data_IF_394758135332
#
_entry.id   IF_394758135332
#
_cell.length_a   1.000
_cell.length_b   1.000
_cell.length_c   1.000
_cell.angle_alpha   90.00
_cell.angle_beta   90.00
_cell.angle_gamma   90.00
#
_symmetry.space_group_name_H-M   'P 1'
#
loop_
_entity.id
_entity.type
_entity.pdbx_description
1 polymer ?
#
# COMPACT_ATOMS: atom_id res chain seq x y z
N UNK A 1 6.93 23.17 19.98
CA UNK A 1 7.91 22.27 20.59
C UNK A 1 8.55 21.33 18.87
N UNK A 2 9.62 21.12 19.29
CA UNK A 2 10.32 20.39 18.06
C UNK A 2 9.96 18.93 17.94
N UNK A 3 9.74 18.70 17.19
CA UNK A 3 9.85 16.70 16.84
C UNK A 3 11.00 15.89 17.13
N UNK A 4 10.87 15.05 17.64
CA UNK A 4 12.65 14.13 17.77
C UNK A 4 13.10 13.99 16.56
N UNK A 5 14.32 13.97 16.70
CA UNK A 5 15.06 14.06 14.93
C UNK A 5 14.72 12.33 14.86
N UNK A 6 14.17 11.51 15.18
CA UNK A 6 13.84 10.40 14.29
C UNK A 6 12.15 10.41 13.90
N UNK A 7 12.02 11.07 14.60
CA UNK A 7 10.18 11.80 14.19
C UNK A 7 10.97 12.46 12.75
N UNK A 8 10.94 13.57 12.76
CA UNK A 8 11.64 14.07 11.35
C UNK A 8 12.03 13.44 9.93
N UNK A 9 12.89 12.34 10.77
CA UNK A 9 13.49 11.24 9.64
C UNK A 9 12.12 10.68 9.02
N UNK A 10 11.75 9.74 10.03
CA UNK A 10 10.44 9.11 9.80
C UNK A 10 9.53 10.18 8.79
N UNK A 11 9.24 10.85 9.47
CA UNK A 11 8.04 11.71 8.58
C UNK A 11 8.56 12.22 7.26
N UNK A 12 10.09 12.42 7.08
CA UNK A 12 10.59 12.96 5.63
C UNK A 12 10.25 11.75 4.77
N UNK A 13 10.87 10.47 5.25
CA UNK A 13 10.76 9.17 4.25
C UNK A 13 9.28 8.57 4.36
N UNK A 14 8.01 9.28 5.10
CA UNK A 14 6.88 8.63 4.97
C UNK A 14 6.35 9.53 3.46
N UNK A 15 6.53 10.77 3.67
CA UNK A 15 6.44 11.80 2.89
C UNK A 15 6.89 11.30 1.31
N UNK A 16 8.02 10.98 1.23
CA UNK A 16 8.78 10.82 0.09
C UNK A 16 8.16 9.53 -0.44
N UNK A 17 8.05 8.23 0.45
CA UNK A 17 7.41 7.17 0.26
C UNK A 17 5.33 7.27 -0.72
N UNK A 18 4.90 8.19 0.42
CA UNK A 18 3.42 8.29 -0.35
C UNK A 18 3.10 9.36 -1.42
N UNK A 19 4.41 10.03 -1.93
CA UNK A 19 3.93 10.97 -3.03
C UNK A 19 4.60 10.08 -3.94
N UNK A 20 5.54 9.54 -3.82
CA UNK A 20 6.13 8.50 -4.62
C UNK A 20 5.02 7.70 -5.33
N UNK A 21 4.30 6.82 -4.07
CA UNK A 21 3.29 6.07 -4.47
C UNK A 21 2.35 6.74 -5.20
N UNK A 22 1.90 7.85 -4.73
CA UNK A 22 0.69 8.16 -5.44
C UNK A 22 1.12 8.78 -6.86
N UNK A 23 1.98 9.32 -7.18
CA UNK A 23 2.35 9.72 -8.33
C UNK A 23 2.59 8.69 -9.46
N UNK A 24 3.34 7.07 -9.00
CA UNK A 24 3.75 6.13 -9.60
C UNK A 24 2.26 5.89 -9.82
N UNK A 25 0.92 5.88 -8.78
CA UNK A 25 -0.07 5.36 -9.01
C UNK A 25 -1.14 5.94 -9.65
N UNK A 26 -0.47 7.03 -10.04
CA UNK A 26 -1.96 8.05 -10.57
C UNK A 26 -0.98 7.88 -12.44
N UNK A 27 0.05 7.70 -12.62
CA UNK A 27 0.98 7.53 -13.51
C UNK A 27 0.42 6.15 -14.48
N UNK A 28 0.37 5.14 -13.61
CA UNK A 28 -0.39 3.15 -14.08
C UNK A 28 -1.95 4.22 -14.81
N UNK A 29 -2.21 4.47 -13.69
CA UNK A 29 -4.07 4.78 -13.79
C UNK A 29 -3.98 5.24 -14.96
N UNK A 30 -3.23 6.41 -15.36
CA UNK A 30 -3.30 7.15 -16.43
C UNK A 30 -3.32 6.36 -18.18
N UNK A 31 -2.61 5.21 -17.90
CA UNK A 31 -2.56 4.34 -18.80
C UNK A 31 -4.00 3.79 -19.81
N UNK A 32 -4.96 3.98 -18.52
CA UNK A 32 -6.23 3.78 -18.92
C UNK A 32 -6.41 4.92 -20.36
N UNK A 33 -6.05 5.87 -20.17
CA UNK A 33 -6.39 7.30 -22.14
C UNK A 33 -5.79 6.69 -22.95
N UNK A 34 -4.84 5.87 -22.78
CA UNK A 34 -4.08 5.40 -24.08
C UNK A 34 -4.57 3.97 -24.71
N UNK A 35 -4.70 3.57 -23.22
CA UNK A 35 -5.08 1.63 -23.91
C UNK A 35 -6.74 1.63 -23.67
N UNK A 36 -7.23 2.05 -23.35
CA UNK A 36 -8.60 1.99 -23.12
C UNK A 36 -8.97 0.49 -22.09
N UNK A 37 -7.81 -0.29 -21.57
CA UNK A 37 -8.40 -1.39 -20.40
C UNK A 37 -8.03 -0.67 -19.01
N UNK A 38 -9.25 -0.92 -18.54
CA UNK A 38 -9.94 -0.65 -16.93
C UNK A 38 -9.28 -1.23 -16.09
N UNK A 39 -8.12 -2.37 -16.60
CA UNK A 39 -7.11 -2.52 -15.84
C UNK A 39 -6.01 -1.98 -14.89
N UNK A 40 -5.81 -1.20 -15.59
CA UNK A 40 -4.85 0.36 -15.64
C UNK A 40 -5.71 1.15 -14.77
N UNK A 41 -6.44 1.52 -14.59
CA UNK A 41 -7.34 2.24 -13.75
C UNK A 41 -6.98 1.74 -12.12
N UNK A 42 -8.23 0.55 -12.32
CA UNK A 42 -7.98 -0.57 -10.80
C UNK A 42 -7.02 -0.87 -10.28
N UNK A 43 -5.28 -1.03 -10.61
CA UNK A 43 -4.28 -1.15 -10.29
C UNK A 43 -3.69 0.18 -9.88
N UNK A 44 -3.67 1.10 -10.52
CA UNK A 44 -3.07 2.83 -10.00
C UNK A 44 -3.50 2.99 -8.81
N UNK A 45 -5.15 2.95 -8.52
CA UNK A 45 -6.07 3.06 -7.42
C UNK A 45 -5.43 2.66 -6.58
N UNK A 46 -5.92 0.86 -6.35
CA UNK A 46 -5.24 0.04 -5.56
C UNK A 46 -4.06 0.23 -5.34
N UNK A 47 -3.02 0.67 -5.82
CA UNK A 47 -1.82 0.75 -5.28
C UNK A 47 -1.59 2.51 -3.93
N UNK A 48 -2.33 3.14 -4.93
CA UNK A 48 -2.95 4.74 -3.97
C UNK A 48 -3.29 4.30 -2.81
N UNK A 49 -4.50 3.47 -2.69
CA UNK A 49 -5.20 3.52 -1.37
C UNK A 49 -4.78 2.24 -0.66
N UNK A 50 -3.79 1.19 -0.96
CA UNK A 50 -3.08 0.35 -0.09
C UNK A 50 -1.99 0.87 0.52
N UNK A 51 -1.51 2.01 0.28
CA UNK A 51 -0.13 2.59 0.72
C UNK A 51 -1.17 3.77 1.63
N UNK A 52 -2.92 3.95 2.17
CA UNK A 52 -3.01 4.59 2.86
C UNK A 52 -2.82 4.43 4.56
N UNK A 53 -2.04 3.54 5.01
CA UNK A 53 -1.82 3.34 6.23
C UNK A 53 -0.59 4.54 6.98
N UNK A 54 0.46 4.76 5.70
CA UNK A 54 1.01 5.88 6.16
C UNK A 54 0.86 7.41 5.51
N UNK A 55 -0.51 7.79 5.33
CA UNK A 55 -1.14 8.51 4.51
C UNK A 55 -1.14 9.91 6.00
N UNK A 56 -1.83 8.87 7.26
CA UNK A 56 -2.03 10.07 8.72
C UNK A 56 -0.27 10.28 9.46
N UNK A 57 0.64 9.38 8.57
CA UNK A 57 1.94 9.77 9.48
C UNK A 57 2.36 10.92 8.92
N UNK A 58 2.10 11.16 7.29
CA UNK A 58 3.01 12.13 6.57
C UNK A 58 1.48 13.59 7.19
N UNK A 59 0.70 13.15 6.98
CA UNK A 59 -0.24 14.38 7.36
C UNK A 59 -0.17 15.09 8.59
N UNK A 60 -0.04 13.98 9.98
CA UNK A 60 0.22 14.51 10.63
C UNK A 60 1.89 14.98 11.00
N UNK A 61 2.71 14.83 10.68
CA UNK A 61 3.87 15.31 10.24
C UNK A 61 4.13 16.42 10.07
N UNK A 62 3.09 17.41 9.08
CA UNK A 62 3.04 18.32 8.59
C UNK A 62 2.19 19.09 9.68
N UNK A 63 1.38 18.40 9.80
CA UNK A 63 0.66 19.24 10.71
C UNK A 63 1.19 19.65 12.13
N UNK A 64 2.30 18.62 12.77
CA UNK A 64 3.26 18.82 14.07
C UNK A 64 4.16 20.40 13.10
N UNK A 65 4.50 20.14 11.86
CA UNK A 65 5.41 21.26 11.84
C UNK A 65 5.01 22.72 11.98
N UNK A 66 3.41 22.58 10.84
CA UNK A 66 2.90 24.18 10.74
C UNK A 66 2.50 24.50 11.93
N UNK A 67 1.79 23.86 12.91
CA UNK A 67 1.26 24.26 14.21
C UNK A 67 1.77 24.38 15.69
N UNK A 68 2.60 23.07 15.76
CA UNK A 68 3.43 22.90 16.61
C UNK A 68 3.08 21.73 17.48
N UNK A 69 1.36 21.48 17.14
CA UNK A 69 0.75 20.55 17.74
C UNK A 69 1.27 19.07 17.78
N UNK A 70 1.35 19.43 19.36
CA UNK A 70 1.36 17.18 19.50
C UNK A 70 0.07 16.78 20.60
N UNK A 71 -0.32 15.57 19.80
CA UNK A 71 0.19 14.32 18.72
C UNK A 71 -0.14 15.83 17.24
N UNK A 72 0.19 15.17 16.52
CA UNK A 72 0.01 15.88 14.62
C UNK A 72 -1.59 15.83 14.30
N UNK A 73 -2.46 14.59 14.77
CA UNK A 73 -3.67 14.15 14.96
C UNK A 73 -4.00 13.81 15.78
N UNK A 74 -5.88 13.80 15.86
CA UNK A 74 -6.23 12.95 17.13
C UNK A 74 -6.42 11.69 16.91
N UNK A 75 -6.47 10.39 17.33
CA UNK A 75 -6.21 9.39 17.36
C UNK A 75 -7.44 8.78 16.13
N UNK A 76 -8.72 9.64 16.36
CA UNK A 76 -10.03 9.39 15.22
C UNK A 76 -9.57 9.62 14.04
N UNK A 77 -8.76 10.91 13.65
CA UNK A 77 -8.76 10.57 12.46
C UNK A 77 -7.67 10.34 11.67
N UNK A 78 -6.62 9.98 12.90
CA UNK A 78 -5.45 9.37 12.32
C UNK A 78 -5.65 7.89 12.07
N UNK A 79 -6.50 7.14 12.56
CA UNK A 79 -7.25 5.67 12.48
C UNK A 79 -7.81 5.95 11.25
N UNK A 80 -8.60 6.69 11.15
CA UNK A 80 -9.87 6.72 9.92
C UNK A 80 -8.73 6.98 8.83
N UNK A 81 -8.35 7.87 8.59
CA UNK A 81 -7.15 8.38 7.38
C UNK A 81 -6.10 7.06 7.31
N UNK A 82 -5.85 5.98 8.30
CA UNK A 82 -4.95 5.40 7.74
C UNK A 82 -5.63 3.61 7.55
N UNK A 83 -6.47 3.91 7.78
CA UNK A 83 -7.46 2.19 7.50
C UNK A 83 -8.64 2.35 6.74
N UNK A 84 -9.42 3.56 6.26
CA UNK A 84 -10.64 3.84 5.53
C UNK A 84 -10.21 3.12 3.94
N UNK A 85 -9.24 3.38 3.37
CA UNK A 85 -9.11 3.13 2.36
C UNK A 85 -8.54 1.90 1.46
N UNK A 86 -8.17 0.80 2.82
CA UNK A 86 -7.84 -0.32 2.78
C UNK A 86 -8.54 -1.35 1.71
N UNK A 87 -10.10 -1.36 2.70
CA UNK A 87 -10.46 -2.40 1.56
C UNK A 87 -11.00 -1.96 0.45
N UNK A 88 -10.99 -1.17 0.24
CA UNK A 88 -11.61 -0.09 -1.40
C UNK A 88 -10.21 -0.62 -1.97
N UNK A 89 -8.82 -0.70 -1.77
CA UNK A 89 -7.68 -1.15 -2.38
C UNK A 89 -7.76 -2.45 -3.13
N UNK A 90 -8.18 -3.28 -1.66
CA UNK A 90 -8.45 -4.51 -1.53
C UNK A 90 -9.23 -5.10 -3.01
N UNK A 91 -10.88 -4.42 -2.83
CA UNK A 91 -11.59 -4.35 -3.55
C UNK A 91 -11.42 -4.42 -4.85
N UNK A 92 -10.71 -3.24 -5.71
CA UNK A 92 -10.19 -2.66 -7.08
C UNK A 92 -9.14 -4.01 -7.40
N UNK A 93 -8.38 -4.28 -6.27
CA UNK A 93 -7.05 -5.15 -7.24
C UNK A 93 -8.20 -6.17 -7.14
N UNK A 94 -8.79 -6.87 -6.80
CA UNK A 94 -9.78 -8.13 -6.33
C UNK A 94 -10.69 -8.25 -8.48
N UNK A 95 -11.59 -6.92 -8.20
CA UNK A 95 -11.60 -6.49 -9.83
C UNK A 95 -10.71 -6.96 -10.93
N UNK A 96 -9.41 -5.95 -10.77
CA UNK A 96 -8.42 -6.26 -11.69
C UNK A 96 -7.98 -7.18 -12.01
N UNK A 97 -7.68 -8.24 -10.86
CA UNK A 97 -7.28 -9.75 -10.87
C UNK A 97 -8.59 -10.49 -11.78
N UNK A 98 -9.43 -10.54 -11.46
CA UNK A 98 -10.38 -11.37 -11.79
C UNK A 98 -10.79 -11.13 -13.39
N UNK A 99 -10.95 -9.92 -13.86
CA UNK A 99 -11.04 -9.52 -15.36
C UNK A 99 -10.04 -10.09 -15.97
N UNK A 100 -8.82 -10.40 -15.71
CA UNK A 100 -8.08 -11.25 -16.35
C UNK A 100 -7.70 -12.55 -16.18
N UNK A 101 -7.85 -12.87 -14.60
CA UNK A 101 -7.47 -14.32 -14.98
C UNK A 101 -8.66 -15.71 -14.55
N UNK A 102 -9.90 -14.03 -13.67
CA UNK A 102 -10.91 -15.47 -13.14
C UNK A 102 -12.01 -14.72 -14.01
N UNK A 103 -12.77 -14.68 -14.86
CA UNK A 103 -14.03 -13.89 -15.31
C UNK A 103 -14.96 -14.62 -14.88
N UNK A 104 -14.96 -16.28 -14.94
CA UNK A 104 -16.03 -16.91 -14.44
C UNK A 104 -16.08 -16.96 -12.84
N UNK A 105 -15.19 -16.46 -12.08
CA UNK A 105 -15.74 -16.35 -10.48
C UNK A 105 -15.45 -15.25 -10.00
N UNK A 106 -15.32 -14.72 -11.10
CA UNK A 106 -15.46 -12.56 -10.60
C UNK A 106 -16.88 -12.35 -9.89
N UNK A 107 -17.85 -12.90 -9.57
CA UNK A 107 -18.93 -12.55 -8.72
C UNK A 107 -18.45 -13.16 -7.54
N UNK A 108 -18.21 -14.25 -7.41
CA UNK A 108 -17.82 -14.83 -6.37
C UNK A 108 -16.79 -14.03 -5.59
N UNK A 109 -15.37 -13.76 -5.97
CA UNK A 109 -14.56 -13.37 -5.28
C UNK A 109 -15.00 -11.88 -4.91
N UNK A 110 -15.21 -11.01 -5.84
CA UNK A 110 -15.67 -9.84 -5.34
C UNK A 110 -16.68 -9.65 -4.44
N UNK A 111 -17.81 -10.79 -4.51
CA UNK A 111 -18.71 -10.73 -3.02
C UNK A 111 -17.91 -11.24 -1.72
N UNK A 112 -17.28 -12.42 -1.62
CA UNK A 112 -16.09 -13.02 -0.58
C UNK A 112 -15.56 -11.01 0.02
N UNK A 113 -14.79 -10.43 -1.12
CA UNK A 113 -14.13 -9.44 -0.77
C UNK A 113 -15.12 -8.26 -0.46
N UNK A 114 -16.11 -8.29 -0.70
CA UNK A 114 -17.56 -7.22 -0.06
C UNK A 114 -17.77 -7.63 1.72
N UNK A 115 -17.98 -8.86 1.54
CA UNK A 115 -18.16 -9.38 3.00
C UNK A 115 -17.27 -9.03 3.82
N UNK A 116 -16.03 -9.18 3.59
CA UNK A 116 -14.76 -9.20 4.26
C UNK A 116 -14.61 -7.33 4.74
N UNK A 117 -14.82 -7.11 3.05
CA UNK A 117 -14.70 -5.23 3.64
C UNK A 117 -15.86 -4.69 4.78
N UNK A 118 -16.84 -5.31 4.65
CA UNK A 118 -18.32 -4.60 5.51
C UNK A 118 -17.65 -5.28 6.91
N UNK A 119 -17.68 -6.49 6.94
CA UNK A 119 -17.07 -7.26 8.16
C UNK A 119 -16.01 -5.91 9.27
N UNK A 120 -15.12 -5.85 8.11
CA UNK A 120 -13.72 -4.76 8.60
C UNK A 120 -14.34 -3.32 9.41
N UNK A 121 -15.14 -2.90 8.48
CA UNK A 121 -15.45 -1.48 8.21
C UNK A 121 -16.55 -1.41 9.76
N UNK A 122 -17.54 -2.52 9.55
CA UNK A 122 -18.61 -2.38 11.09
C UNK A 122 -17.98 -2.41 12.29
N UNK A 123 -16.90 -3.52 12.44
CA UNK A 123 -15.62 -3.82 13.66
C UNK A 123 -15.15 -2.73 14.00
N UNK A 124 -14.80 -2.05 12.38
CA UNK A 124 -13.57 -0.80 12.73
C UNK A 124 -13.99 0.34 13.60
N UNK A 125 -15.59 0.53 12.65
CA UNK A 125 -16.40 1.97 13.04
C UNK A 125 -17.04 2.05 14.91
N UNK A 126 -17.50 0.58 14.77
CA UNK A 126 -17.67 0.18 16.14
C UNK A 126 -16.78 0.10 17.12
N UNK A 127 -15.63 -0.25 16.91
CA UNK A 127 -14.38 0.08 18.00
C UNK A 127 -13.82 1.56 18.63
N UNK A 128 -13.80 2.02 16.95
CA UNK A 128 -13.49 3.70 17.20
C UNK A 128 -14.44 4.36 17.66
N UNK A 129 -16.02 4.18 17.82
CA UNK A 129 -16.97 5.19 18.48
C UNK A 129 -16.79 4.62 20.09
N UNK A 130 -16.67 3.77 20.70
CA UNK A 130 -16.45 3.14 22.19
C UNK A 130 -15.10 3.58 22.78
N UNK A 131 -14.28 3.26 22.03
CA UNK A 131 -12.61 3.92 22.56
C UNK A 131 -11.18 3.55 21.44
N UNK A 132 -11.28 4.70 20.75
CA UNK A 132 -9.97 4.65 19.69
C UNK A 132 -8.76 3.85 20.19
N UNK A 133 -8.36 3.60 21.54
CA UNK A 133 -7.68 3.00 22.12
C UNK A 133 -7.60 1.72 21.47
N UNK A 134 -8.81 0.66 21.48
CA UNK A 134 -8.84 -0.35 21.19
C UNK A 134 -8.38 -0.89 19.54
N UNK A 135 -8.16 0.11 18.91
CA UNK A 135 -7.82 -0.14 17.41
C UNK A 135 -6.14 -0.13 17.42
N UNK A 136 -5.52 0.92 18.45
CA UNK A 136 -4.36 1.30 18.93
C UNK A 136 -3.86 2.21 19.29
N UNK A 137 -2.94 2.61 19.55
CA UNK A 137 -2.08 3.56 20.24
C UNK A 137 -1.31 4.61 19.49
N UNK A 138 -1.33 5.68 19.79
CA UNK A 138 -0.55 6.83 18.71
C UNK A 138 0.98 6.69 19.35
N UNK A 139 2.14 6.75 18.97
CA UNK A 139 3.73 6.15 19.31
C UNK A 139 4.20 7.81 18.85
N UNK A 140 4.27 8.95 19.71
CA UNK A 140 5.02 10.21 19.36
C UNK A 140 3.92 10.91 18.73
N UNK A 141 4.53 11.68 18.36
CA UNK A 141 3.66 12.79 17.30
C UNK A 141 3.19 11.96 15.38
N UNK A 142 3.73 11.28 15.28
CA UNK A 142 3.56 10.87 13.77
C UNK A 142 3.45 9.10 13.48
N UNK A 143 3.09 8.53 14.64
CA UNK A 143 3.20 7.43 14.34
C UNK A 143 2.55 6.52 14.81
N UNK A 144 1.94 5.33 14.50
CA UNK A 144 0.80 3.88 15.40
C UNK A 144 1.12 2.80 15.70
N UNK A 145 1.05 2.43 16.66
CA UNK A 145 0.75 0.53 17.38
C UNK A 145 -0.61 0.17 17.23
N UNK A 146 -1.00 -0.85 15.99
CA UNK A 146 -2.26 -1.12 15.92
C UNK A 146 -2.25 -2.52 16.93
N UNK A 147 -3.65 -2.72 17.40
CA UNK A 147 -3.20 -3.81 18.61
C UNK A 147 -3.89 -4.81 17.59
N UNK A 148 -3.95 -5.81 18.18
CA UNK A 148 -4.46 -7.48 17.53
C UNK A 148 -4.67 -7.54 16.10
N UNK A 149 -6.55 -6.78 16.47
CA UNK A 149 -7.35 -6.87 15.59
C UNK A 149 -6.99 -6.13 14.36
N UNK A 150 -6.78 -4.94 14.30
CA UNK A 150 -6.14 -4.43 13.39
C UNK A 150 -5.00 -4.83 12.48
N UNK A 151 -4.06 -5.23 13.43
CA UNK A 151 -2.65 -6.26 12.76
C UNK A 151 -3.33 -7.07 12.19
N UNK A 152 -4.03 -8.23 12.30
CA UNK A 152 -4.80 -8.86 11.74
C UNK A 152 -5.04 -9.12 10.60
N UNK A 153 -5.92 -8.18 10.33
CA UNK A 153 -6.55 -7.19 9.36
C UNK A 153 -5.71 -7.28 8.34
N UNK A 154 -4.71 -6.24 8.50
CA UNK A 154 -3.62 -5.55 7.86
C UNK A 154 -3.00 -6.73 7.13
N UNK A 155 -2.96 -7.70 8.06
CA UNK A 155 -1.69 -8.76 7.69
C UNK A 155 -2.15 -9.82 6.27
N UNK A 156 -3.21 -10.25 7.23
CA UNK A 156 -4.52 -10.96 6.04
C UNK A 156 -4.66 -10.03 4.77
N UNK A 157 -4.44 -8.62 4.60
CA UNK A 157 -5.12 -7.91 3.30
C UNK A 157 -3.95 -8.01 3.03
N UNK A 158 -2.78 -7.77 2.83
CA UNK A 158 -1.17 -7.61 2.59
C UNK A 158 -0.85 -9.57 2.03
N UNK A 159 -1.46 -10.24 2.85
CA UNK A 159 -1.49 -11.75 2.02
C UNK A 159 -1.86 -11.53 0.90
N UNK A 160 -3.35 -11.56 1.16
CA UNK A 160 -4.30 -11.99 -0.27
C UNK A 160 -3.42 -11.33 -1.26
N UNK A 161 -3.51 -9.76 -1.49
CA UNK A 161 -2.59 -8.83 -2.22
C UNK A 161 -0.89 -9.80 -3.07
N UNK A 162 -0.43 -10.20 -1.96
CA UNK A 162 0.97 -10.92 -2.01
C UNK A 162 0.36 -12.36 -3.21
N UNK A 163 -0.32 -12.90 -2.56
CA UNK A 163 -0.67 -14.47 -3.32
C UNK A 163 -1.65 -14.41 -4.62
N UNK A 164 -2.64 -12.65 -4.40
CA UNK A 164 -3.00 -12.38 -5.60
C UNK A 164 -2.42 -11.96 -6.77
N UNK A 165 -1.32 -11.07 -6.29
CA UNK A 165 -0.32 -10.66 -7.18
C UNK A 165 0.62 -11.55 -7.66
N UNK A 166 1.07 -12.61 -7.37
CA UNK A 166 2.03 -13.29 -7.12
C UNK A 166 0.99 -14.12 -8.64
N UNK A 167 -0.32 -14.39 -8.94
CA UNK A 167 -1.12 -15.16 -9.70
C UNK A 167 -0.72 -14.54 -10.39
N UNK A 168 -1.43 -12.85 -10.65
CA UNK A 168 -1.44 -12.20 -11.84
C UNK A 168 -0.02 -12.07 -12.67
N UNK A 169 0.78 -11.80 -11.94
CA UNK A 169 2.78 -12.13 -12.28
C UNK A 169 2.31 -12.84 -13.18
N UNK A 170 2.36 -14.41 -12.68
CA UNK A 170 2.71 -15.81 -13.43
C UNK A 170 2.42 -15.84 -14.95
N UNK A 171 1.57 -15.77 -15.31
CA UNK A 171 1.39 -15.73 -16.79
C UNK A 171 2.36 -15.11 -17.52
N UNK A 172 2.85 -13.45 -17.07
CA UNK A 172 3.76 -13.18 -18.06
C UNK A 172 4.73 -13.59 -17.97
N UNK A 173 5.60 -14.21 -16.51
CA UNK A 173 6.92 -15.01 -16.69
C UNK A 173 6.62 -16.19 -17.78
N UNK A 174 5.71 -16.76 -18.57
CA UNK A 174 5.59 -18.03 -19.40
C UNK A 174 5.76 -17.24 -21.14
N UNK A 175 5.53 -15.65 -20.83
CA UNK A 175 5.71 -15.54 -22.13
C UNK A 175 6.91 -15.31 -22.78
N UNK A 176 6.71 -15.49 -24.27
CA UNK A 176 7.73 -15.61 -25.33
C UNK A 176 8.58 -14.61 -25.49
N UNK A 177 7.70 -13.53 -25.15
CA UNK A 177 8.31 -12.06 -25.09
C UNK A 177 9.22 -11.58 -24.14
N UNK A 178 10.42 -11.30 -23.80
CA UNK A 178 11.20 -10.88 -23.26
C UNK A 178 11.21 -9.19 -22.31
N UNK A 179 10.19 -8.85 -22.83
CA UNK A 179 9.94 -7.16 -22.22
C UNK A 179 8.47 -7.92 -21.19
N UNK A 180 7.54 -8.99 -21.37
CA UNK A 180 6.36 -9.10 -20.94
C UNK A 180 7.18 -10.34 -19.58
N UNK A 181 8.00 -10.70 -20.11
CA UNK A 181 8.55 -11.82 -19.33
C UNK A 181 9.40 -10.81 -17.94
N UNK A 182 10.03 -9.96 -18.16
CA UNK A 182 10.77 -9.35 -17.24
C UNK A 182 9.32 -8.11 -16.47
N UNK A 183 8.76 -7.96 -17.27
CA UNK A 183 7.34 -7.30 -16.01
C UNK A 183 6.89 -8.03 -15.24
N UNK A 184 6.68 -9.38 -15.61
CA UNK A 184 6.29 -10.36 -14.57
C UNK A 184 7.55 -10.72 -13.51
N UNK A 185 8.52 -10.48 -14.19
CA UNK A 185 9.79 -10.94 -12.83
C UNK A 185 9.65 -9.46 -11.72
N UNK A 186 9.33 -8.19 -12.34
CA UNK A 186 9.17 -6.93 -11.66
C UNK A 186 8.22 -6.80 -10.92
N UNK A 187 7.19 -7.31 -11.57
CA UNK A 187 5.95 -7.31 -10.41
C UNK A 187 6.08 -8.30 -9.30
N UNK A 188 6.44 -9.47 -9.41
CA UNK A 188 6.78 -10.47 -8.47
C UNK A 188 7.57 -10.27 -7.34
N UNK A 189 8.80 -9.57 -7.37
CA UNK A 189 9.60 -9.01 -6.44
C UNK A 189 8.70 -7.50 -6.09
N UNK A 190 8.04 -6.88 -6.68
CA UNK A 190 7.17 -5.62 -5.96
C UNK A 190 6.37 -6.32 -4.96
N UNK A 191 6.00 -7.58 -4.96
CA UNK A 191 4.69 -7.72 -4.08
C UNK A 191 5.82 -8.11 -3.12
N UNK A 192 6.90 -8.85 -3.23
CA UNK A 192 7.94 -9.49 -2.08
C UNK A 192 8.25 -8.02 -1.25
N UNK A 193 8.81 -7.36 -2.41
CA UNK A 193 9.38 -6.25 -1.24
C UNK A 193 8.22 -5.44 -0.62
N UNK A 194 7.29 -5.18 -1.39
CA UNK A 194 6.45 -4.62 -0.32
C UNK A 194 6.02 -5.09 0.79
N UNK A 195 5.70 -6.62 0.67
CA UNK A 195 5.19 -7.08 1.97
C UNK A 195 6.42 -7.38 2.87
N UNK A 196 7.53 -7.54 2.39
CA UNK A 196 8.40 -7.49 3.09
C UNK A 196 8.48 -6.50 4.42
N UNK A 197 8.63 -5.51 2.99
CA UNK A 197 8.87 -3.66 4.01
C UNK A 197 7.71 -3.69 5.20
N UNK A 198 6.44 -4.00 4.74
CA UNK A 198 5.11 -3.62 5.64
C UNK A 198 5.44 -4.34 6.98
N UNK A 199 5.68 -5.85 6.52
CA UNK A 199 5.63 -6.43 7.72
C UNK A 199 6.94 -6.32 9.19
N UNK A 200 8.32 -5.38 8.16
CA UNK A 200 8.96 -4.97 9.00
C UNK A 200 8.59 -3.70 9.83
N UNK A 201 8.05 -2.89 9.37
CA UNK A 201 7.90 -1.94 9.64
C UNK A 201 6.25 -1.97 10.81
N UNK A 202 5.59 -2.56 10.83
CA UNK A 202 4.60 -3.55 11.58
C UNK A 202 5.29 -4.07 12.77
N UNK A 203 6.12 -4.87 12.70
CA UNK A 203 6.31 -5.69 13.69
C UNK A 203 8.25 -5.74 14.07
N UNK A 204 8.51 -4.45 13.92
CA UNK A 204 10.25 -4.69 14.55
C UNK A 204 10.29 -2.83 14.96
N UNK A 205 11.14 -2.89 15.80
CA UNK A 205 11.14 -1.43 17.28
C UNK A 205 11.17 -0.54 15.95
N UNK A 206 10.74 0.90 15.61
CA UNK A 206 11.18 1.73 14.67
C UNK A 206 12.55 2.45 15.58
N UNK A 207 13.64 2.41 14.84
CA UNK A 207 15.27 3.38 15.12
C UNK A 207 15.76 3.81 13.67
N UNK A 208 16.20 4.44 13.71
CA UNK A 208 17.17 4.98 12.25
C UNK A 208 17.56 3.87 11.52
N UNK A 209 17.79 2.54 11.61
CA UNK A 209 18.60 2.08 10.98
C UNK A 209 17.27 1.23 10.34
N UNK A 210 16.21 0.49 11.39
CA UNK A 210 15.41 -0.06 10.77
C UNK A 210 14.03 0.66 9.74
N UNK A 211 14.19 1.62 10.24
CA UNK A 211 13.69 3.05 9.32
C UNK A 211 14.17 3.19 8.18
N UNK A 212 15.35 3.29 7.73
CA UNK A 212 16.18 3.26 6.62
C UNK A 212 15.98 2.01 5.88
N UNK A 213 15.84 0.77 6.22
CA UNK A 213 15.67 -0.69 5.53
C UNK A 213 14.40 -0.96 5.07
N UNK A 214 12.93 -0.49 5.97
CA UNK A 214 11.88 -0.88 5.85
C UNK A 214 11.41 0.06 4.64
N UNK A 215 11.82 1.51 4.40
CA UNK A 215 11.84 2.32 3.57
C UNK A 215 11.92 2.46 2.13
N UNK A 216 13.88 2.02 2.54
CA UNK A 216 14.03 1.22 1.13
C UNK A 216 13.47 -0.14 0.46
N UNK A 217 13.10 -0.55 1.37
CA UNK A 217 12.36 -2.00 0.55
C UNK A 217 10.89 -1.30 -0.06
N UNK A 218 9.74 -0.64 0.55
CA UNK A 218 8.55 -0.10 -0.06
C UNK A 218 9.01 0.85 -1.10
N UNK A 219 9.99 2.00 -0.95
CA UNK A 219 9.89 2.66 -2.52
C UNK A 219 10.57 1.61 -3.59
N UNK A 220 11.36 0.58 -3.33
CA UNK A 220 12.18 -0.45 -3.93
C UNK A 220 11.00 -1.18 -5.12
N UNK A 221 10.04 -1.44 -3.95
CA UNK A 221 8.73 -2.28 -4.59
C UNK A 221 8.06 -1.11 -5.50
N UNK A 222 7.67 -0.01 -5.15
CA UNK A 222 7.38 1.27 -5.92
C UNK A 222 7.60 1.45 -7.17
N UNK A 223 8.73 1.67 -7.56
CA UNK A 223 9.43 1.57 -8.50
C UNK A 223 9.35 0.36 -9.11
N UNK A 224 9.71 -0.99 -8.52
CA UNK A 224 9.35 -2.16 -9.37
C UNK A 224 7.74 -2.52 -10.11
N UNK A 225 6.74 -1.59 -9.69
CA UNK A 225 5.58 -1.85 -9.77
C UNK A 225 5.35 -0.93 -10.91
N UNK A 226 6.01 0.12 -10.76
CA UNK A 226 5.98 1.19 -11.92
C UNK A 226 6.67 0.37 -12.91
N UNK A 227 7.71 -0.29 -12.66
CA UNK A 227 8.43 -1.39 -14.21
C UNK A 227 7.56 -2.27 -14.72
N UNK A 228 6.97 -3.20 -13.33
CA UNK A 228 6.18 -4.46 -14.18
C UNK A 228 5.28 -3.96 -14.66
N UNK A 229 3.97 -2.92 -14.25
CA UNK A 229 3.49 -1.82 -15.10
C UNK A 229 3.50 -1.70 -16.64
N UNK A 230 4.64 -0.89 -16.64
CA UNK A 230 4.62 -0.13 -17.76
C UNK A 230 6.01 -0.02 -18.23
N UNK A 231 6.97 -0.82 -18.28
CA UNK A 231 8.55 -1.11 -18.50
C UNK A 231 8.75 0.12 -19.31
N UNK A 232 9.39 1.33 -18.15
CA UNK A 232 9.57 2.54 -19.26
C UNK A 232 10.89 1.98 -19.99
N UNK A 233 11.38 2.31 -21.08
CA UNK A 233 12.63 2.80 -21.88
C UNK A 233 13.73 2.16 -21.10
N UNK A 234 14.12 3.19 -20.32
CA UNK A 234 15.37 3.14 -18.95
C UNK A 234 15.53 1.96 -18.37
N UNK A 235 14.69 1.09 -17.84
CA UNK A 235 14.78 -0.25 -16.98
C UNK A 235 14.76 -1.02 -18.21
N UNK A 236 13.90 -1.13 -19.18
CA UNK A 236 13.89 -2.35 -20.42
C UNK A 236 15.17 -2.29 -21.10
N UNK A 237 16.08 -0.87 -21.37
CA UNK A 237 17.29 -1.32 -21.35
C UNK A 237 18.47 -1.48 -20.53
N UNK A 238 18.44 -1.30 -19.19
CA UNK A 238 18.81 -1.82 -17.97
C UNK A 238 18.93 -2.89 -17.86
N UNK A 239 17.63 -3.89 -18.00
CA UNK A 239 17.61 -5.22 -18.06
C UNK A 239 17.70 -6.14 -19.35
N UNK A 240 17.14 -6.09 -20.51
CA UNK A 240 17.36 -6.14 -21.34
C UNK A 240 18.40 -6.12 -22.87
N UNK A 241 19.09 -5.32 -22.67
CA UNK A 241 20.34 -5.15 -23.00
C UNK A 241 20.67 -5.27 -24.77
#
# INVERSE_FOLDING_TARGET
MTLAPIELYNGTLFTIFVLISILLGLRIASRYFEKKDRVFLLVGFSWIFIVCPWYPSTIAFFNALITGASPGLSAEIYFILGNIFIPVALFLWLIALTDLLFPKKQILIITLGIIYALAFYILFFYLLSIDPSLIGELRGDIDVSYNLFIAIFLAFTILIVLITGILFARPSLDSEDPKIRLKGKLLIIAFISYTIGTFIDALVTKNFITITIMRVLEISSAIEFYGGFMLPKWMEKLFLK
#
